data_IF_555613918349
#
_entry.id   IF_555613918349
#
_cell.length_a   1.000
_cell.length_b   1.000
_cell.length_c   1.000
_cell.angle_alpha   90.00
_cell.angle_beta   90.00
_cell.angle_gamma   90.00
#
_symmetry.space_group_name_H-M   'P 1'
#
loop_
_entity.id
_entity.type
_entity.pdbx_description
1 polymer ?
#
# COMPACT_ATOMS: atom_id res chain seq x y z
N UNK A 1 -20.24 -27.67 34.94
CA UNK A 1 -18.63 -27.82 34.24
C UNK A 1 -19.30 -27.03 33.46
N UNK A 2 -18.45 -25.60 33.63
CA UNK A 2 -18.36 -24.28 33.10
C UNK A 2 -17.36 -24.31 31.49
N UNK A 3 -18.19 -24.54 30.26
CA UNK A 3 -17.37 -24.03 29.23
C UNK A 3 -16.99 -22.83 29.14
N UNK A 4 -15.43 -23.00 29.06
CA UNK A 4 -14.70 -21.65 29.10
C UNK A 4 -14.80 -21.58 27.16
N UNK A 5 -15.53 -20.64 26.90
CA UNK A 5 -15.24 -20.55 25.35
C UNK A 5 -14.16 -19.89 24.89
N UNK A 6 -12.84 -20.71 24.84
CA UNK A 6 -11.85 -20.12 23.91
C UNK A 6 -12.02 -19.08 22.97
N UNK A 7 -11.99 -17.57 23.31
CA UNK A 7 -12.04 -16.99 22.68
C UNK A 7 -11.67 -16.43 21.42
N UNK A 8 -11.56 -15.87 20.29
CA UNK A 8 -11.10 -16.48 19.25
C UNK A 8 -9.77 -14.72 18.84
N UNK A 9 -9.17 -14.93 19.07
CA UNK A 9 -7.95 -14.24 19.19
C UNK A 9 -7.58 -13.73 17.62
N UNK A 10 -8.07 -14.35 16.85
CA UNK A 10 -8.17 -14.64 15.31
C UNK A 10 -9.52 -14.20 14.89
N UNK A 11 -9.76 -13.50 13.89
CA UNK A 11 -11.10 -13.55 13.26
C UNK A 11 -11.22 -13.25 11.98
N UNK A 12 -12.00 -14.48 11.07
CA UNK A 12 -12.23 -13.70 9.93
C UNK A 12 -13.71 -12.54 9.57
N UNK A 13 -13.34 -11.30 9.01
CA UNK A 13 -14.50 -10.56 9.20
C UNK A 13 -15.35 -10.42 7.84
N UNK A 14 -16.67 -10.25 7.96
CA UNK A 14 -17.42 -10.51 6.57
C UNK A 14 -18.10 -8.79 6.03
N UNK A 15 -17.50 -8.00 5.42
CA UNK A 15 -17.84 -7.00 4.90
C UNK A 15 -19.23 -7.59 4.04
N UNK A 16 -20.28 -6.39 4.72
CA UNK A 16 -21.64 -6.45 3.78
C UNK A 16 -22.11 -5.46 3.58
N UNK A 17 -21.87 -4.29 2.46
CA UNK A 17 -22.39 -2.70 2.81
C UNK A 17 -24.04 -3.30 1.64
N UNK A 18 -24.72 -2.03 2.67
CA UNK A 18 -25.85 -2.21 1.71
C UNK A 18 -26.23 -0.70 0.35
N UNK A 19 -24.63 0.06 0.51
CA UNK A 19 -24.18 0.90 -0.86
C UNK A 19 -23.97 0.00 -2.03
N UNK A 20 -24.52 -0.33 -3.21
CA UNK A 20 -23.84 -1.31 -4.75
C UNK A 20 -23.08 -1.01 -4.61
N UNK A 21 -22.30 -0.32 -4.73
CA UNK A 21 -20.69 -0.18 -4.81
C UNK A 21 -20.32 0.43 -3.41
N UNK A 22 -19.02 -0.42 -2.33
CA UNK A 22 -18.47 0.15 -1.89
C UNK A 22 -16.71 0.39 -1.96
N UNK A 23 -15.98 1.29 -1.70
CA UNK A 23 -14.89 0.89 -2.42
C UNK A 23 -13.64 1.13 -1.06
N UNK A 24 -13.64 1.58 0.07
CA UNK A 24 -13.08 1.38 1.15
C UNK A 24 -14.25 0.63 2.24
N UNK A 25 -13.91 0.41 3.72
CA UNK A 25 -14.59 -0.12 4.74
C UNK A 25 -13.68 0.59 5.86
N UNK A 26 -13.90 1.08 6.57
CA UNK A 26 -12.95 1.87 7.65
C UNK A 26 -13.91 1.21 9.22
N UNK A 27 -13.03 0.36 10.10
CA UNK A 27 -13.89 0.13 11.24
C UNK A 27 -12.64 -0.17 12.65
N UNK A 28 -13.13 0.11 13.39
CA UNK A 28 -12.44 -0.43 14.95
C UNK A 28 -12.57 -1.34 15.52
N UNK A 29 -11.47 -1.99 16.04
CA UNK A 29 -11.21 -3.20 16.92
C UNK A 29 -10.66 -2.78 17.98
N UNK A 30 -11.63 -2.66 18.80
CA UNK A 30 -11.16 -2.33 20.46
C UNK A 30 -10.50 -1.10 20.22
N UNK A 31 -10.93 -0.43 19.61
CA UNK A 31 -11.08 1.59 19.70
C UNK A 31 -9.22 1.67 18.66
N UNK A 32 -8.99 0.36 18.37
CA UNK A 32 -7.49 0.11 17.14
C UNK A 32 -8.57 0.30 15.58
N UNK A 33 -7.87 1.24 14.93
CA UNK A 33 -8.40 1.81 13.76
C UNK A 33 -7.76 0.61 12.59
N UNK A 34 -8.86 -0.18 11.80
CA UNK A 34 -8.74 -0.47 10.65
C UNK A 34 -9.57 -0.24 9.59
N UNK A 35 -9.32 -1.08 8.32
CA UNK A 35 -9.37 -0.46 7.15
C UNK A 35 -8.93 -1.31 6.25
N UNK A 36 -10.04 -2.03 5.34
CA UNK A 36 -10.56 -2.91 3.84
C UNK A 36 -10.92 -2.10 3.06
N UNK A 37 -10.42 -2.59 1.20
CA UNK A 37 -10.85 -2.09 -0.10
C UNK A 37 -11.11 -3.08 -0.75
N UNK A 38 -12.74 -2.44 -0.64
CA UNK A 38 -13.70 -3.91 -1.51
C UNK A 38 -13.25 -3.21 -2.90
N UNK A 39 -12.11 -4.10 -3.84
CA UNK A 39 -12.17 -4.14 -5.26
C UNK A 39 -13.39 -4.17 -6.04
N UNK A 40 -14.72 -5.41 -5.85
CA UNK A 40 -15.34 -6.18 -6.44
C UNK A 40 -16.50 -5.87 -6.19
N UNK A 41 -17.03 -4.89 -5.26
CA UNK A 41 -18.17 -4.61 -5.12
C UNK A 41 -18.96 -4.33 -4.03
N UNK A 42 -19.90 -5.11 -3.14
CA UNK A 42 -20.37 -4.08 -1.82
C UNK A 42 -19.86 -5.34 -0.92
N UNK A 43 -19.00 -6.33 -0.76
CA UNK A 43 -19.11 -7.48 -0.44
C UNK A 43 -17.19 -7.57 -0.08
N UNK A 44 -16.93 -7.75 1.21
CA UNK A 44 -15.47 -8.57 1.46
C UNK A 44 -15.15 -9.44 2.34
N UNK A 45 -14.06 -9.82 2.88
CA UNK A 45 -13.45 -10.28 4.09
C UNK A 45 -12.13 -9.84 4.18
N UNK A 46 -11.50 -9.71 5.98
CA UNK A 46 -10.60 -9.57 6.15
C UNK A 46 -10.78 -10.24 7.01
N UNK A 47 -9.30 -10.64 7.42
CA UNK A 47 -8.29 -11.57 8.57
C UNK A 47 -7.78 -10.81 9.61
N UNK A 48 -8.55 -10.75 10.71
CA UNK A 48 -7.66 -9.61 11.77
C UNK A 48 -7.53 -11.00 13.19
N UNK A 49 -6.01 -9.99 13.68
CA UNK A 49 -5.41 -10.83 14.78
C UNK A 49 -5.49 -10.06 15.79
N UNK A 50 -6.14 -10.35 17.28
CA UNK A 50 -5.85 -9.37 18.00
C UNK A 50 -4.88 -9.95 19.41
N UNK A 51 -4.89 -8.58 20.72
CA UNK A 51 -4.14 -9.43 21.32
C UNK A 51 -5.15 -9.66 22.62
N UNK A 52 -6.26 -9.41 22.28
CA UNK A 52 -7.88 -9.48 23.14
C UNK A 52 -8.52 -10.46 21.92
N UNK A 53 -9.53 -10.92 23.03
CA UNK A 53 -10.63 -11.88 22.46
C UNK A 53 -11.40 -10.73 21.48
N UNK A 54 -11.23 -11.52 19.95
CA UNK A 54 -12.33 -10.59 18.95
C UNK A 54 -13.60 -11.00 19.01
N UNK A 55 -14.57 -9.75 19.16
CA UNK A 55 -15.51 -10.42 19.23
C UNK A 55 -16.41 -9.16 18.47
N UNK A 56 -18.40 -9.39 17.94
CA UNK A 56 -18.52 -8.83 17.22
C UNK A 56 -18.74 -6.99 18.11
N UNK A 57 -19.20 -7.07 19.70
CA UNK A 57 -18.97 -6.07 19.96
C UNK A 57 -18.25 -4.92 20.61
N UNK A 58 -16.75 -5.56 20.28
CA UNK A 58 -15.55 -4.92 20.22
C UNK A 58 -15.35 -4.07 18.87
N UNK A 59 -16.19 -4.92 17.60
CA UNK A 59 -16.22 -4.01 16.05
C UNK A 59 -17.14 -2.78 16.24
N UNK A 60 -16.16 -1.59 16.29
CA UNK A 60 -17.18 -0.58 16.12
C UNK A 60 -17.09 0.61 15.15
N UNK A 61 -17.94 1.70 14.51
CA UNK A 61 -17.86 2.50 13.57
C UNK A 61 -17.31 2.37 12.40
N UNK A 62 -18.35 0.93 11.70
CA UNK A 62 -18.16 0.42 10.27
C UNK A 62 -18.69 1.49 9.35
N UNK A 63 -18.18 2.32 8.70
CA UNK A 63 -17.76 3.20 7.76
C UNK A 63 -17.65 2.77 6.48
N UNK A 64 -18.97 2.13 5.53
CA UNK A 64 -18.25 2.26 3.96
C UNK A 64 -18.11 3.73 3.19
N UNK A 65 -17.17 4.11 2.34
CA UNK A 65 -16.60 4.90 1.88
C UNK A 65 -17.09 4.57 0.46
N UNK A 66 -17.85 5.59 -0.76
CA UNK A 66 -17.68 4.97 -2.06
C UNK A 66 -16.92 6.23 -3.11
N UNK A 67 -16.23 5.28 -3.60
CA UNK A 67 -15.68 6.32 -4.57
C UNK A 67 -16.58 6.85 -5.53
N UNK A 68 -16.44 8.14 -5.86
CA UNK A 68 -17.24 9.02 -6.64
C UNK A 68 -17.33 8.71 -8.52
N UNK A 69 -18.49 7.74 -8.88
CA UNK A 69 -18.56 7.11 -10.02
C UNK A 69 -19.02 7.79 -11.08
N UNK A 70 -17.80 8.03 -11.73
CA UNK A 70 -17.23 8.50 -12.74
C UNK A 70 -17.97 7.12 -13.96
N UNK A 71 -18.96 7.67 -14.48
CA UNK A 71 -19.66 7.24 -15.68
C UNK A 71 -18.80 6.41 -16.44
N UNK A 72 -18.81 4.87 -16.45
CA UNK A 72 -17.94 4.34 -17.52
C UNK A 72 -19.02 3.89 -18.65
N UNK A 73 -18.23 4.84 -19.64
CA UNK A 73 -18.54 4.73 -21.42
C UNK A 73 -18.11 3.30 -21.30
N UNK A 74 -18.84 2.72 -22.07
CA UNK A 74 -18.48 1.49 -22.92
C UNK A 74 -17.29 1.58 -23.24
N UNK A 75 -16.25 0.59 -23.26
CA UNK A 75 -15.12 0.79 -24.03
C UNK A 75 -15.29 0.14 -25.11
N UNK A 76 -15.36 0.71 -26.37
CA UNK A 76 -14.84 -0.20 -27.96
C UNK A 76 -13.82 -0.80 -27.55
N UNK A 77 -13.72 -2.18 -28.27
CA UNK A 77 -13.06 -3.03 -28.52
C UNK A 77 -11.81 -2.23 -29.11
N UNK A 78 -10.58 -3.15 -28.17
CA UNK A 78 -9.31 -2.30 -28.77
C UNK A 78 -8.95 -2.50 -30.42
N UNK A 79 -8.16 -1.18 -30.58
CA UNK A 79 -6.94 -1.20 -31.81
C UNK A 79 -6.00 -0.19 -30.80
N UNK A 80 -4.92 -0.88 -31.13
CA UNK A 80 -3.72 -0.55 -31.22
C UNK A 80 -3.18 0.50 -30.57
N UNK A 81 -2.08 0.59 -29.25
CA UNK A 81 -1.74 1.56 -28.86
C UNK A 81 -1.75 2.95 -29.80
N UNK A 82 -2.56 3.89 -30.01
CA UNK A 82 -2.41 4.95 -29.74
C UNK A 82 -1.55 5.62 -28.45
N UNK A 83 -0.68 6.13 -29.13
CA UNK A 83 0.49 6.93 -28.02
C UNK A 83 0.06 7.82 -26.90
N UNK A 84 -0.70 7.41 -25.98
CA UNK A 84 -0.85 8.33 -24.87
C UNK A 84 -0.07 8.31 -24.08
N UNK A 85 0.14 9.92 -24.32
CA UNK A 85 1.24 10.27 -23.71
C UNK A 85 1.20 10.29 -22.11
N UNK A 86 1.99 9.53 -21.74
CA UNK A 86 2.13 8.84 -20.07
C UNK A 86 2.04 10.06 -19.11
N UNK A 87 1.27 10.93 -18.73
CA UNK A 87 1.16 12.31 -18.01
C UNK A 87 1.87 11.81 -16.88
N UNK A 88 2.98 12.21 -16.61
CA UNK A 88 4.30 11.73 -16.26
C UNK A 88 3.45 12.21 -14.52
N UNK A 89 3.64 11.46 -13.39
CA UNK A 89 3.10 11.39 -12.05
C UNK A 89 4.16 12.32 -10.88
N UNK A 90 3.91 12.27 -9.87
CA UNK A 90 4.39 13.34 -9.06
C UNK A 90 5.78 12.67 -8.37
N UNK A 91 5.57 11.44 -8.62
CA UNK A 91 7.34 10.26 -8.26
C UNK A 91 7.80 10.51 -9.26
N UNK A 92 7.26 10.54 -10.22
CA UNK A 92 8.06 10.42 -12.00
C UNK A 92 9.89 11.33 -11.86
N UNK A 93 11.10 10.51 -11.57
CA UNK A 93 12.95 10.74 -11.71
C UNK A 93 13.30 9.87 -10.68
N UNK A 94 14.66 10.92 -9.97
CA UNK A 94 15.11 10.60 -9.15
C UNK A 94 15.19 10.35 -7.77
N UNK A 95 15.24 9.89 -6.72
CA UNK A 95 14.91 10.13 -5.49
C UNK A 95 16.13 9.32 -4.56
N UNK A 96 16.97 10.02 -3.51
CA UNK A 96 18.01 9.88 -2.88
C UNK A 96 17.27 9.77 -1.77
N UNK A 97 18.14 9.32 -0.79
CA UNK A 97 17.86 9.41 0.87
C UNK A 97 19.01 8.26 1.31
N UNK A 98 19.19 8.67 2.71
CA UNK A 98 20.58 7.75 3.37
C UNK A 98 19.72 7.72 4.61
N UNK A 99 19.97 6.77 5.29
CA UNK A 99 19.62 6.48 6.93
C UNK A 99 20.29 5.04 7.19
N UNK A 100 19.53 4.52 8.75
CA UNK A 100 19.84 3.13 9.31
C UNK A 100 18.52 2.14 9.05
N UNK A 101 19.06 1.01 9.05
CA UNK A 101 18.37 -0.10 8.80
C UNK A 101 18.01 -0.20 10.77
N UNK A 102 17.16 -1.40 10.82
CA UNK A 102 16.80 -1.91 12.03
C UNK A 102 17.79 -2.44 12.66
N UNK A 103 19.10 -3.38 11.89
CA UNK A 103 20.44 -3.52 12.80
C UNK A 103 21.24 -2.66 12.57
N UNK A 104 20.87 -1.01 12.67
CA UNK A 104 21.74 0.15 13.13
C UNK A 104 22.91 -0.05 12.04
N UNK A 105 22.45 -0.65 10.53
CA UNK A 105 23.80 -0.50 9.48
C UNK A 105 23.49 0.53 8.51
N UNK A 106 24.23 1.86 8.42
CA UNK A 106 23.95 2.79 7.40
C UNK A 106 23.68 2.30 6.07
N UNK A 107 22.63 2.87 5.44
CA UNK A 107 22.23 2.54 4.26
C UNK A 107 22.39 3.50 3.06
N UNK A 108 22.17 3.65 1.62
CA UNK A 108 22.06 4.84 0.96
C UNK A 108 21.13 4.17 -0.23
N UNK A 109 20.00 4.97 -0.03
CA UNK A 109 19.12 4.17 -1.58
C UNK A 109 19.10 5.23 -2.51
N UNK A 110 19.38 5.03 -3.86
CA UNK A 110 18.69 6.12 -4.87
C UNK A 110 17.31 5.59 -5.86
N UNK A 111 16.86 5.62 -5.64
CA UNK A 111 15.51 5.09 -6.56
C UNK A 111 15.59 5.94 -7.61
N UNK A 112 14.99 5.08 -8.90
CA UNK A 112 14.24 5.79 -9.99
C UNK A 112 12.83 5.54 -10.05
N UNK A 113 11.75 6.47 -10.31
CA UNK A 113 10.48 6.10 -10.41
C UNK A 113 10.39 6.85 -11.97
N UNK A 114 9.29 5.28 -12.90
CA UNK A 114 8.77 6.40 -13.98
C UNK A 114 7.79 5.57 -14.25
N UNK A 115 6.19 6.49 -14.38
CA UNK A 115 4.65 5.88 -14.95
C UNK A 115 4.85 5.44 -16.27
N UNK A 116 4.42 4.06 -16.39
CA UNK A 116 4.43 3.22 -17.35
C UNK A 116 3.11 2.63 -17.26
N UNK A 117 2.22 2.84 -16.54
CA UNK A 117 0.59 3.01 -16.71
C UNK A 117 -0.25 3.77 -15.92
N UNK A 118 -1.44 4.20 -15.80
CA UNK A 118 -2.23 4.90 -15.07
C UNK A 118 -2.20 3.94 -13.89
N UNK A 119 -1.72 4.33 -12.60
CA UNK A 119 -1.48 3.82 -11.23
C UNK A 119 -0.35 2.92 -11.24
N UNK A 120 0.38 2.74 -12.29
CA UNK A 120 1.59 1.68 -12.50
C UNK A 120 3.25 2.65 -12.12
N UNK A 121 3.91 2.32 -11.64
CA UNK A 121 5.28 2.75 -12.14
C UNK A 121 6.16 1.48 -12.19
N UNK A 122 7.33 1.73 -12.82
CA UNK A 122 8.68 1.15 -13.07
C UNK A 122 9.47 1.45 -12.00
N UNK A 123 10.38 0.90 -10.85
CA UNK A 123 11.34 1.31 -9.89
C UNK A 123 12.53 0.26 -10.14
N UNK A 124 13.53 1.38 -10.79
CA UNK A 124 15.11 1.46 -10.80
C UNK A 124 16.10 1.80 -9.63
N UNK A 125 16.94 1.40 -9.71
CA UNK A 125 17.95 2.01 -8.22
C UNK A 125 18.72 1.16 -7.94
N UNK A 126 19.69 1.75 -7.12
CA UNK A 126 20.70 0.88 -6.04
C UNK A 126 20.86 1.12 -4.59
N UNK A 127 20.43 0.12 -4.18
CA UNK A 127 20.78 0.25 -1.99
C UNK A 127 22.69 0.03 -2.16
N UNK A 128 22.48 1.01 -1.35
CA UNK A 128 24.43 1.16 -1.10
C UNK A 128 24.66 0.95 0.38
N UNK A 129 25.65 -0.25 1.56
CA UNK A 129 25.80 0.58 2.90
C UNK A 129 26.52 -0.53 3.09
N UNK A 130 26.87 -1.80 4.50
CA UNK A 130 28.51 -2.28 4.16
C UNK A 130 28.47 -3.47 3.72
N UNK A 131 27.20 -3.78 2.58
CA UNK A 131 27.08 -4.85 1.70
C UNK A 131 27.31 -4.55 0.35
N UNK A 132 27.69 -5.17 -0.62
CA UNK A 132 28.09 -4.89 -1.71
C UNK A 132 26.48 -4.21 -2.72
N UNK A 133 26.94 -2.82 -3.67
CA UNK A 133 25.68 -2.51 -4.10
C UNK A 133 24.79 -3.70 -4.79
N UNK A 134 23.45 -2.91 -4.28
CA UNK A 134 22.49 -4.12 -4.82
C UNK A 134 21.82 -3.72 -5.90
N UNK A 135 21.51 -3.63 -6.80
CA UNK A 135 21.03 -3.26 -8.11
C UNK A 135 19.02 -3.18 -7.81
N UNK A 136 18.39 -2.34 -7.91
CA UNK A 136 16.84 -3.18 -7.77
C UNK A 136 16.07 -2.77 -9.05
N UNK A 137 15.31 -3.47 -9.57
CA UNK A 137 14.04 -3.58 -10.29
C UNK A 137 13.00 -3.99 -10.27
N UNK A 138 11.87 -3.36 -10.27
CA UNK A 138 10.60 -3.72 -9.45
C UNK A 138 9.29 -3.01 -10.41
N UNK A 139 8.32 -3.46 -10.22
CA UNK A 139 7.37 -2.90 -10.33
C UNK A 139 6.32 -2.46 -9.53
N UNK A 140 5.64 -1.25 -9.50
CA UNK A 140 4.82 -0.99 -8.23
C UNK A 140 3.41 -0.48 -8.68
N UNK A 141 2.30 0.17 -7.95
CA UNK A 141 1.41 0.49 -7.77
C UNK A 141 1.09 1.80 -7.19
N UNK A 142 0.73 3.07 -7.71
CA UNK A 142 0.37 4.18 -7.33
C UNK A 142 -1.10 4.54 -6.96
N UNK A 143 -1.29 4.38 -5.61
CA UNK A 143 -2.51 4.77 -4.98
C UNK A 143 -2.33 6.12 -4.14
N UNK A 144 -3.23 7.08 -4.91
CA UNK A 144 -3.17 8.77 -4.21
C UNK A 144 -1.52 9.34 -4.44
N UNK A 145 -1.17 9.44 -3.29
CA UNK A 145 0.51 10.08 -2.86
C UNK A 145 1.14 9.03 -2.20
N UNK A 146 0.47 7.49 -2.45
CA UNK A 146 1.51 6.58 -2.20
C UNK A 146 1.77 5.29 -3.47
N UNK A 147 3.29 5.20 -3.68
CA UNK A 147 3.82 3.95 -4.41
C UNK A 147 4.18 3.02 -3.82
N UNK A 148 3.90 1.69 -3.83
CA UNK A 148 4.07 0.30 -2.93
C UNK A 148 4.21 -0.64 -4.27
N UNK A 149 5.21 -1.29 -3.48
CA UNK A 149 5.73 -2.34 -4.36
C UNK A 149 6.56 -3.78 -3.66
N UNK A 150 6.57 -4.50 -4.00
CA UNK A 150 7.44 -5.70 -3.92
C UNK A 150 8.61 -6.15 -4.24
N UNK A 151 9.87 -5.88 -3.74
CA UNK A 151 10.55 -6.33 -4.36
C UNK A 151 11.47 -7.60 -3.51
N UNK A 152 11.30 -8.53 -4.35
CA UNK A 152 11.63 -10.13 -3.79
C UNK A 152 10.97 -10.39 -2.39
N UNK A 153 11.60 -10.00 -1.14
CA UNK A 153 11.20 -10.24 -0.44
C UNK A 153 10.41 -9.29 0.94
N UNK A 154 10.74 -7.78 -0.10
CA UNK A 154 10.83 -6.65 0.93
C UNK A 154 9.72 -6.16 0.23
N UNK A 155 8.71 -5.68 1.53
CA UNK A 155 7.86 -5.04 0.56
C UNK A 155 7.64 -3.47 1.13
N UNK A 156 8.09 -2.77 -0.08
CA UNK A 156 8.74 -1.21 0.11
C UNK A 156 7.04 -0.50 -0.24
N UNK A 157 7.21 0.74 0.00
CA UNK A 157 6.42 1.67 0.28
C UNK A 157 6.71 2.83 -0.39
N UNK A 158 6.69 4.08 -0.86
CA UNK A 158 7.13 5.43 -0.86
C UNK A 158 6.01 6.26 -1.42
N UNK A 159 5.93 7.51 0.17
CA UNK A 159 4.69 8.20 0.17
C UNK A 159 5.20 9.63 0.18
N UNK A 160 5.00 10.20 -0.85
CA UNK A 160 4.47 11.81 -0.82
C UNK A 160 4.70 12.98 0.80
N UNK A 161 5.63 12.96 1.00
CA UNK A 161 5.16 14.42 1.77
C UNK A 161 5.24 15.88 1.10
N UNK A 162 6.35 16.04 -0.14
CA UNK A 162 6.04 17.26 -1.07
C UNK A 162 6.19 16.69 -1.88
N UNK A 163 6.23 17.79 -3.00
CA UNK A 163 7.11 17.75 -4.73
C UNK A 163 8.31 17.45 -4.90
N UNK A 164 8.70 17.35 -3.69
CA UNK A 164 10.58 17.21 -3.18
C UNK A 164 10.62 16.00 -2.33
N UNK A 165 10.08 16.06 -1.74
CA UNK A 165 10.78 14.66 -0.74
C UNK A 165 9.35 13.95 -0.51
N UNK A 166 9.69 12.45 -0.21
CA UNK A 166 8.90 11.86 0.16
C UNK A 166 9.63 10.58 1.22
N UNK A 167 8.32 9.85 2.17
CA UNK A 167 8.89 8.87 3.27
C UNK A 167 8.95 7.60 2.38
N UNK A 168 10.10 6.90 2.78
CA UNK A 168 10.53 5.42 1.82
C UNK A 168 10.47 4.51 3.18
N UNK A 169 9.89 4.03 2.80
CA UNK A 169 10.07 2.58 4.15
C UNK A 169 9.93 1.05 3.24
N UNK A 170 10.79 0.38 3.99
CA UNK A 170 10.68 -0.97 3.37
C UNK A 170 10.71 -2.08 4.74
N UNK A 171 9.86 -3.03 4.75
CA UNK A 171 10.00 -4.22 5.59
C UNK A 171 10.12 -5.46 5.01
N UNK A 172 11.25 -6.64 5.11
CA UNK A 172 11.71 -7.53 5.14
C UNK A 172 12.13 -8.59 6.35
N UNK A 173 13.16 -9.16 6.48
CA UNK A 173 13.92 -9.62 7.33
C UNK A 173 14.35 -8.17 8.37
N UNK A 174 14.39 -7.05 7.93
CA UNK A 174 14.94 -5.79 8.70
C UNK A 174 13.97 -4.85 7.94
N UNK A 175 13.90 -3.73 8.94
CA UNK A 175 13.20 -2.31 8.49
C UNK A 175 14.28 -1.20 7.87
N UNK A 176 13.85 -0.94 7.17
CA UNK A 176 14.39 1.00 7.06
C UNK A 176 13.50 1.66 6.50
N UNK A 177 13.53 3.10 7.31
CA UNK A 177 13.11 4.11 7.81
C UNK A 177 13.63 4.98 7.07
N UNK A 178 13.65 6.20 5.83
CA UNK A 178 14.03 7.24 5.68
C UNK A 178 13.01 8.52 5.25
N UNK A 179 13.65 9.33 4.59
CA UNK A 179 13.04 10.49 4.22
C UNK A 179 13.87 10.75 2.75
N UNK A 180 13.56 10.49 1.16
CA UNK A 180 14.69 10.75 0.33
C UNK A 180 13.87 11.85 -0.05
N UNK A 181 14.61 12.82 -0.93
CA UNK A 181 14.85 13.92 -1.85
C UNK A 181 15.12 13.62 -3.04
N UNK A 182 14.39 13.99 -3.85
CA UNK A 182 14.13 14.07 -5.21
C UNK A 182 15.56 15.09 -5.67
N UNK A 183 16.40 14.34 -6.65
CA UNK A 183 17.52 14.53 -7.43
C UNK A 183 17.33 16.01 -8.81
#
# INVERSE_FOLDING_TARGET
>A
MEATTLGSYASELRFTSSAPACSKVNYYVDGTPYFNVLVNGNTGADTIWGQKQISRTNITEITCQVCKQVAMTPVPVEKKPENTELKPTLFDGQWAGAGNNSFGSAQRWTLSFATTAAGKAAITGTMEGNFPTVPISASGTVSGSTLSWLDQQTTCSAKLLTDVSLAFECHGQGSVQMVMRRQ
#
